data_IF_831758900610
#
_entry.id   IF_831758900610
#
_cell.length_a   1.000
_cell.length_b   1.000
_cell.length_c   1.000
_cell.angle_alpha   90.00
_cell.angle_beta   90.00
_cell.angle_gamma   90.00
#
_symmetry.space_group_name_H-M   'P 1'
#
loop_
_entity.id
_entity.type
_entity.pdbx_description
1 polymer ?
#
# COMPACT_ATOMS: atom_id res chain seq x y z
N UNK A 1 54.96 -67.68 14.52
CA UNK A 1 54.42 -66.68 15.09
C UNK A 1 53.99 -65.91 13.85
N UNK A 2 52.95 -65.97 13.68
CA UNK A 2 52.35 -64.74 12.49
C UNK A 2 51.62 -63.82 13.17
N UNK A 3 51.93 -62.35 13.03
CA UNK A 3 51.44 -61.91 13.94
C UNK A 3 49.91 -61.22 13.01
N UNK A 4 48.97 -61.02 13.37
CA UNK A 4 47.85 -61.07 12.58
C UNK A 4 47.81 -59.06 13.18
N UNK A 5 48.17 -58.52 12.94
CA UNK A 5 47.85 -56.99 12.31
C UNK A 5 46.26 -56.65 11.51
N UNK A 6 45.32 -57.23 12.15
CA UNK A 6 44.50 -56.67 12.24
C UNK A 6 44.27 -55.43 12.12
N UNK A 7 44.36 -54.69 11.28
CA UNK A 7 44.17 -53.52 10.59
C UNK A 7 43.11 -52.80 10.64
N UNK A 8 42.56 -51.87 12.22
CA UNK A 8 41.35 -51.15 12.29
C UNK A 8 41.35 -50.47 11.17
N UNK A 9 40.12 -51.20 9.89
CA UNK A 9 39.63 -50.05 9.02
C UNK A 9 39.04 -48.87 9.83
N UNK A 10 39.89 -47.91 9.54
CA UNK A 10 39.35 -46.56 9.73
C UNK A 10 38.37 -46.74 9.25
N UNK A 11 36.81 -46.58 9.31
CA UNK A 11 35.86 -46.08 8.44
C UNK A 11 35.29 -44.65 8.93
N UNK A 12 36.17 -44.07 8.00
CA UNK A 12 35.38 -42.92 7.51
C UNK A 12 34.37 -42.65 6.66
N UNK A 13 33.64 -41.58 7.69
CA UNK A 13 32.62 -40.89 7.71
C UNK A 13 32.23 -39.53 6.76
N UNK A 14 32.34 -39.18 5.64
CA UNK A 14 31.35 -38.13 4.53
C UNK A 14 30.69 -37.82 4.99
N UNK A 15 30.55 -36.92 5.91
CA UNK A 15 29.00 -35.60 5.81
C UNK A 15 29.01 -34.68 5.11
N UNK A 16 27.55 -35.11 4.24
CA UNK A 16 27.84 -33.82 2.86
C UNK A 16 26.54 -32.85 3.91
N UNK A 17 27.23 -31.30 3.62
CA UNK A 17 25.99 -30.26 3.74
C UNK A 17 24.88 -30.95 3.26
N UNK A 18 23.81 -30.13 3.68
CA UNK A 18 22.50 -30.23 2.77
C UNK A 18 22.24 -29.26 1.80
N UNK A 19 21.72 -29.93 0.61
CA UNK A 19 21.45 -29.71 -0.71
C UNK A 19 20.68 -28.10 -0.65
N UNK A 20 21.36 -27.15 -2.10
CA UNK A 20 20.71 -25.88 -2.00
C UNK A 20 19.35 -25.58 -2.06
N UNK A 21 18.46 -26.65 -3.31
CA UNK A 21 17.32 -26.42 -2.46
C UNK A 21 16.64 -26.71 -1.68
N UNK A 22 16.89 -27.66 -0.74
CA UNK A 22 16.01 -27.78 0.70
C UNK A 22 16.73 -27.05 1.66
N UNK A 23 17.98 -26.09 1.77
CA UNK A 23 18.51 -24.87 2.68
C UNK A 23 17.43 -23.58 2.32
N UNK A 24 16.49 -23.73 0.56
CA UNK A 24 15.38 -22.57 0.36
C UNK A 24 14.47 -23.23 1.35
N UNK A 25 13.79 -24.05 1.07
CA UNK A 25 12.99 -24.63 1.56
C UNK A 25 12.66 -24.06 3.21
N UNK A 26 14.14 -24.32 4.04
CA UNK A 26 14.48 -24.24 5.40
C UNK A 26 14.56 -22.41 5.53
N UNK A 27 14.65 -21.84 4.61
CA UNK A 27 14.58 -20.23 4.74
C UNK A 27 12.94 -19.84 4.46
N UNK A 28 11.88 -20.64 3.09
CA UNK A 28 10.77 -20.18 2.72
C UNK A 28 9.87 -20.57 3.85
N UNK A 29 10.44 -21.74 4.63
CA UNK A 29 9.50 -22.12 5.57
C UNK A 29 9.51 -20.97 7.24
N UNK A 30 11.00 -20.30 7.46
CA UNK A 30 10.91 -19.77 8.52
C UNK A 30 10.19 -18.18 7.69
N UNK A 31 10.06 -17.92 6.72
CA UNK A 31 9.83 -16.82 6.36
C UNK A 31 8.06 -16.66 6.10
N UNK A 32 7.68 -17.76 5.49
CA UNK A 32 6.12 -18.13 5.88
C UNK A 32 5.46 -18.12 6.98
N UNK A 33 6.27 -18.75 8.19
CA UNK A 33 6.08 -18.87 9.26
C UNK A 33 5.59 -17.28 9.90
N UNK A 34 7.13 -16.59 9.85
CA UNK A 34 7.17 -15.46 10.75
C UNK A 34 6.11 -14.29 10.04
N UNK A 35 6.23 -14.29 8.60
CA UNK A 35 4.89 -13.54 8.52
C UNK A 35 3.49 -13.80 8.82
N UNK A 36 3.37 -15.17 8.63
CA UNK A 36 1.85 -15.37 9.22
C UNK A 36 1.74 -15.35 10.26
N UNK A 37 2.42 -15.56 11.19
CA UNK A 37 2.52 -15.01 12.75
C UNK A 37 2.06 -13.54 12.89
N UNK A 38 2.99 -13.00 12.28
CA UNK A 38 3.32 -11.34 12.58
C UNK A 38 1.99 -11.24 12.13
N UNK A 39 1.50 -10.85 10.75
CA UNK A 39 -0.10 -10.83 10.12
C UNK A 39 -1.14 -10.84 11.19
N UNK A 40 -0.92 -12.11 11.81
CA UNK A 40 -1.82 -11.96 12.78
C UNK A 40 -1.80 -11.63 14.30
N UNK A 41 -0.47 -11.28 14.32
CA UNK A 41 -0.34 -10.36 15.65
C UNK A 41 -0.89 -9.09 15.65
N UNK A 42 -0.16 -8.77 14.21
CA UNK A 42 -0.58 -7.48 13.70
C UNK A 42 -1.99 -7.22 13.79
N UNK A 43 -3.08 -7.92 13.43
CA UNK A 43 -4.99 -7.59 12.99
C UNK A 43 -4.63 -8.00 14.41
N UNK A 44 -4.66 -8.79 15.48
CA UNK A 44 -5.23 -9.05 16.42
C UNK A 44 -5.07 -8.15 17.67
N UNK A 45 -3.69 -7.72 18.01
CA UNK A 45 -3.55 -7.14 18.63
C UNK A 45 -2.69 -6.04 18.47
N UNK A 46 -1.61 -5.73 18.37
CA UNK A 46 -0.87 -4.50 17.86
C UNK A 46 -1.53 -3.44 16.79
N UNK A 47 -1.98 -3.75 15.97
CA UNK A 47 -2.22 -2.64 14.88
C UNK A 47 -3.94 -1.80 15.90
N UNK A 48 -4.87 -2.58 16.63
CA UNK A 48 -5.95 -2.28 17.71
C UNK A 48 -5.22 -1.34 18.55
N UNK A 49 -4.60 -1.99 19.52
CA UNK A 49 -3.96 -1.42 20.52
C UNK A 49 -2.89 0.15 20.24
N UNK A 50 -2.24 0.02 19.09
CA UNK A 50 -1.79 1.24 18.56
C UNK A 50 -2.84 2.53 18.30
N UNK A 51 -4.00 2.00 17.46
CA UNK A 51 -5.22 2.60 17.42
C UNK A 51 -5.74 3.53 18.77
N UNK A 52 -5.78 2.50 19.65
CA UNK A 52 -6.21 3.00 20.92
C UNK A 52 -5.95 3.87 21.68
N UNK A 53 -4.25 3.28 21.68
CA UNK A 53 -3.54 4.29 22.66
C UNK A 53 -3.15 5.70 21.84
N UNK A 54 -3.21 5.68 20.43
CA UNK A 54 -2.93 6.95 20.02
C UNK A 54 -4.22 7.75 19.74
N UNK A 55 -5.62 7.29 19.86
CA UNK A 55 -6.76 8.02 19.56
C UNK A 55 -7.18 7.93 18.46
N UNK A 56 -6.54 7.24 17.40
CA UNK A 56 -6.45 7.28 16.10
C UNK A 56 -8.30 7.00 15.63
N UNK A 57 -8.90 6.72 16.39
CA UNK A 57 -10.59 6.81 15.84
C UNK A 57 -10.85 8.20 15.74
N UNK A 58 -10.40 9.05 17.01
CA UNK A 58 -10.98 10.63 17.05
C UNK A 58 -10.81 11.61 15.82
N UNK A 59 -8.97 11.04 15.41
CA UNK A 59 -8.19 11.93 14.51
C UNK A 59 -9.30 11.52 12.84
N UNK A 60 -9.81 10.29 12.83
CA UNK A 60 -10.42 10.05 11.95
C UNK A 60 -11.82 10.54 11.45
N UNK A 61 -12.90 10.57 12.58
CA UNK A 61 -13.87 11.25 12.63
C UNK A 61 -13.43 12.87 12.59
N UNK A 62 -12.45 13.40 12.84
CA UNK A 62 -11.89 14.74 12.85
C UNK A 62 -11.92 15.07 11.09
N UNK A 63 -10.98 13.72 10.30
CA UNK A 63 -10.40 14.16 8.78
C UNK A 63 -12.08 13.81 8.49
N UNK A 64 -12.91 13.03 8.27
CA UNK A 64 -14.20 12.60 7.85
C UNK A 64 -15.06 14.32 8.50
N UNK A 65 -15.23 14.98 9.38
CA UNK A 65 -15.96 16.34 9.65
C UNK A 65 -14.81 17.27 8.83
N UNK A 66 -13.62 17.54 8.33
CA UNK A 66 -12.83 18.33 7.99
C UNK A 66 -13.18 18.20 6.06
N UNK A 67 -13.16 16.59 5.75
CA UNK A 67 -13.84 16.78 4.62
C UNK A 67 -15.34 17.06 4.30
N UNK A 68 -16.30 17.04 5.00
CA UNK A 68 -17.61 17.48 5.00
C UNK A 68 -17.29 19.37 4.61
N UNK A 69 -16.65 19.62 6.09
CA UNK A 69 -16.16 21.04 5.76
C UNK A 69 -16.12 22.05 4.81
N UNK A 70 -14.78 21.06 4.01
CA UNK A 70 -14.41 21.29 2.57
C UNK A 70 -15.26 20.89 1.78
N UNK A 71 -16.42 20.46 1.23
CA UNK A 71 -17.49 20.19 0.47
C UNK A 71 -18.42 21.07 0.54
N UNK A 72 -18.89 21.79 2.47
CA UNK A 72 -19.74 22.35 2.15
C UNK A 72 -19.27 24.05 1.95
N UNK A 73 -17.71 24.29 1.65
CA UNK A 73 -17.33 25.44 1.23
C UNK A 73 -17.68 25.24 -0.49
N UNK A 74 -17.64 24.60 -0.98
CA UNK A 74 -17.83 24.35 -2.61
C UNK A 74 -19.36 24.95 -2.59
N UNK A 75 -19.91 23.74 -1.58
CA UNK A 75 -21.44 23.84 -1.66
C UNK A 75 -22.18 25.71 -1.37
N UNK A 76 -21.54 26.21 -0.59
CA UNK A 76 -21.98 27.48 0.09
C UNK A 76 -21.19 28.22 -0.98
N UNK A 77 -20.41 28.06 -2.08
CA UNK A 77 -19.45 29.41 -3.27
C UNK A 77 -20.49 28.56 -4.19
N UNK A 78 -21.62 28.02 -4.46
CA UNK A 78 -22.23 27.37 -5.77
C UNK A 78 -21.15 27.02 -6.56
N UNK A 79 -20.61 25.99 -6.47
CA UNK A 79 -19.33 25.33 -6.93
C UNK A 79 -19.66 23.57 -6.81
N UNK A 80 -20.39 23.22 -6.19
CA UNK A 80 -20.42 22.06 -6.15
C UNK A 80 -22.48 21.83 -5.68
N UNK A 81 -22.93 21.32 -6.48
CA UNK A 81 -24.54 20.63 -6.08
C UNK A 81 -24.81 19.42 -5.78
N UNK A 82 -25.57 18.93 -4.75
CA UNK A 82 -25.95 17.73 -4.40
C UNK A 82 -27.62 17.41 -4.55
N UNK A 83 -28.09 15.96 -4.85
CA UNK A 83 -29.47 15.88 -4.38
C UNK A 83 -30.19 15.68 -3.23
N UNK A 84 -31.11 15.12 -2.53
CA UNK A 84 -31.11 15.27 -1.38
C UNK A 84 -30.94 13.82 -1.18
N UNK A 85 -30.31 14.05 0.14
CA UNK A 85 -29.36 12.37 0.51
C UNK A 85 -28.48 12.51 0.04
N UNK A 86 -27.54 12.95 -0.47
CA UNK A 86 -26.07 12.66 -1.29
C UNK A 86 -25.36 13.76 -0.65
N UNK A 87 -25.46 14.62 -0.49
CA UNK A 87 -24.61 16.17 0.49
C UNK A 87 -23.60 15.73 0.50
N UNK A 88 -22.62 15.05 1.29
CA UNK A 88 -21.20 14.59 1.31
C UNK A 88 -20.81 12.97 0.20
N UNK A 89 -21.39 13.04 -0.54
CA UNK A 89 -20.66 11.84 -1.55
C UNK A 89 -20.28 13.06 -2.97
N UNK A 90 -19.13 13.16 -3.11
CA UNK A 90 -18.28 14.08 -3.88
C UNK A 90 -18.78 13.30 -5.35
N UNK A 91 -18.43 11.91 -5.74
CA UNK A 91 -18.53 11.52 -7.19
C UNK A 91 -19.99 11.74 -7.83
N UNK A 92 -20.91 11.62 -7.23
CA UNK A 92 -22.54 11.93 -7.42
C UNK A 92 -22.59 13.60 -7.59
N UNK A 93 -22.32 14.23 -6.73
CA UNK A 93 -22.67 15.37 -6.62
C UNK A 93 -21.96 15.99 -7.42
N UNK A 94 -20.66 15.92 -8.10
CA UNK A 94 -20.47 16.25 -9.60
C UNK A 94 -20.71 15.86 -10.88
N UNK A 95 -21.66 14.73 -10.80
CA UNK A 95 -22.68 14.46 -12.03
C UNK A 95 -23.81 15.29 -11.77
N UNK A 96 -23.96 15.82 -10.49
CA UNK A 96 -25.14 16.75 -10.71
C UNK A 96 -24.70 17.67 -10.76
N UNK A 97 -23.54 18.44 -10.84
CA UNK A 97 -23.35 19.90 -10.94
C UNK A 97 -22.86 20.02 -12.08
N UNK A 98 -22.34 18.73 -13.12
CA UNK A 98 -22.09 18.65 -14.18
C UNK A 98 -23.79 18.89 -15.08
N UNK A 99 -24.78 18.35 -14.48
CA UNK A 99 -26.07 18.21 -14.96
C UNK A 99 -26.37 19.72 -14.93
N UNK A 100 -26.80 19.97 -14.09
CA UNK A 100 -26.61 21.91 -13.27
C UNK A 100 -25.98 22.41 -14.80
N UNK A 101 -24.97 22.50 -14.92
CA UNK A 101 -24.02 23.39 -16.19
C UNK A 101 -24.18 23.28 -17.07
N UNK A 102 -25.24 21.51 -17.56
CA UNK A 102 -25.62 21.42 -18.74
C UNK A 102 -27.41 21.61 -19.05
N UNK A 103 -27.87 22.05 -17.73
CA UNK A 103 -28.94 22.59 -18.01
C UNK A 103 -29.55 24.56 -18.29
N UNK A 104 -28.12 24.50 -17.48
CA UNK A 104 -27.90 26.19 -17.96
C UNK A 104 -27.72 26.33 -19.49
N UNK A 105 -27.02 25.77 -19.73
CA UNK A 105 -26.77 25.87 -21.74
C UNK A 105 -28.31 25.32 -22.39
N UNK A 106 -28.89 24.59 -21.62
CA UNK A 106 -30.58 24.28 -21.98
C UNK A 106 -31.43 25.23 -22.22
N UNK A 107 -31.42 25.94 -21.26
CA UNK A 107 -32.23 27.37 -20.71
C UNK A 107 -33.17 26.95 -19.51
N UNK A 108 -32.48 25.70 -19.06
CA UNK A 108 -33.46 25.19 -17.55
C UNK A 108 -33.05 26.09 -16.36
N UNK A 109 -34.54 26.83 -16.26
CA UNK A 109 -34.84 27.91 -15.02
C UNK A 109 -34.41 26.87 -13.48
N UNK A 110 -33.67 27.59 -12.99
CA UNK A 110 -32.89 27.41 -11.38
C UNK A 110 -31.31 26.39 -12.08
N UNK A 111 -30.69 26.07 -12.90
CA UNK A 111 -29.84 25.93 -13.40
C UNK A 111 -28.58 27.13 -13.21
N UNK A 112 -27.36 26.67 -12.84
CA UNK A 112 -26.26 27.88 -12.84
C UNK A 112 -25.10 26.92 -13.69
N UNK A 113 -24.23 28.13 -14.83
CA UNK A 113 -22.63 27.45 -15.02
C UNK A 113 -21.40 27.52 -14.18
N UNK A 114 -21.16 26.82 -13.47
CA UNK A 114 -19.95 26.74 -12.35
C UNK A 114 -19.22 27.22 -12.76
N UNK A 115 -18.67 27.33 -14.08
CA UNK A 115 -17.60 27.66 -14.56
C UNK A 115 -16.82 29.14 -14.65
N UNK A 116 -18.44 29.75 -15.18
CA UNK A 116 -18.79 30.90 -15.44
C UNK A 116 -18.99 31.49 -14.14
N UNK A 117 -19.69 31.32 -13.03
CA UNK A 117 -20.00 31.80 -11.93
C UNK A 117 -18.17 31.66 -10.97
N UNK A 118 -17.78 31.26 -11.12
CA UNK A 118 -16.42 30.63 -10.64
C UNK A 118 -15.48 32.50 -10.98
N UNK A 119 -15.24 31.64 -12.71
CA UNK A 119 -13.70 32.48 -13.31
C UNK A 119 -14.39 33.72 -13.17
N UNK A 120 -15.70 34.35 -14.33
CA UNK A 120 -16.21 35.20 -14.05
C UNK A 120 -16.85 35.91 -13.02
N UNK A 121 -17.73 35.28 -12.13
CA UNK A 121 -18.21 36.33 -11.19
C UNK A 121 -17.96 36.34 -9.87
N UNK A 122 -16.88 35.22 -9.32
CA UNK A 122 -16.38 35.29 -7.82
C UNK A 122 -14.82 35.83 -8.06
N UNK A 123 -14.62 34.86 -8.85
CA UNK A 123 -12.60 35.78 -9.10
C UNK A 123 -12.54 36.81 -9.99
N UNK A 124 -12.95 36.76 -11.26
CA UNK A 124 -13.05 38.12 -11.75
C UNK A 124 -11.31 38.16 -12.50
N UNK A 125 -11.01 36.82 -13.24
CA UNK A 125 -10.08 36.63 -13.96
C UNK A 125 -9.92 36.13 -15.21
N UNK A 126 -11.71 35.90 -15.57
CA UNK A 126 -11.95 35.80 -17.69
C UNK A 126 -13.28 36.41 -17.63
N UNK A 127 -12.89 36.65 -18.76
CA UNK A 127 -14.64 37.65 -19.35
C UNK A 127 -15.41 36.10 -19.89
N UNK A 128 -16.55 36.42 -19.83
CA UNK A 128 -17.56 35.42 -20.05
C UNK A 128 -17.18 34.59 -21.52
N UNK A 129 -16.84 35.42 -22.43
CA UNK A 129 -16.04 35.25 -23.57
C UNK A 129 -15.06 34.20 -23.50
N UNK A 130 -14.09 34.22 -22.77
CA UNK A 130 -12.64 33.41 -22.31
C UNK A 130 -13.36 32.36 -22.06
N UNK A 131 -14.30 32.23 -21.01
CA UNK A 131 -14.69 30.57 -20.81
C UNK A 131 -15.47 30.44 -21.90
N UNK A 132 -16.48 30.69 -22.64
CA UNK A 132 -17.07 30.40 -23.65
C UNK A 132 -16.20 29.68 -24.53
N UNK A 133 -15.26 30.20 -25.03
CA UNK A 133 -14.25 30.57 -25.76
C UNK A 133 -13.49 28.31 -25.56
N UNK A 134 -13.62 28.42 -24.49
CA UNK A 134 -12.48 27.20 -23.59
C UNK A 134 -13.77 26.25 -23.66
N UNK A 135 -15.02 26.57 -23.42
CA UNK A 135 -16.09 25.51 -23.66
C UNK A 135 -15.77 24.80 -25.64
N UNK A 136 -15.83 25.60 -26.10
CA UNK A 136 -15.53 25.24 -27.82
C UNK A 136 -14.77 24.59 -27.65
N UNK A 137 -13.31 25.15 -27.87
CA UNK A 137 -11.89 24.13 -27.42
C UNK A 137 -12.03 23.37 -26.85
N UNK A 138 -12.78 22.73 -25.65
CA UNK A 138 -12.93 21.25 -25.11
C UNK A 138 -13.58 20.78 -25.46
N UNK A 139 -14.56 21.47 -26.41
CA UNK A 139 -15.41 20.37 -27.22
C UNK A 139 -15.66 20.15 -28.68
N UNK A 140 -14.14 20.22 -29.16
CA UNK A 140 -13.66 20.06 -30.48
C UNK A 140 -13.74 18.70 -30.89
N UNK A 141 -13.75 17.69 -30.21
CA UNK A 141 -13.80 16.76 -30.67
C UNK A 141 -15.28 16.06 -30.40
N UNK A 142 -15.93 16.27 -30.08
CA UNK A 142 -17.41 16.16 -29.53
C UNK A 142 -18.69 17.02 -30.43
N UNK A 143 -18.56 17.97 -30.32
CA UNK A 143 -19.10 18.92 -31.02
C UNK A 143 -20.27 19.29 -30.46
N UNK A 144 -20.57 19.17 -29.10
CA UNK A 144 -21.78 19.59 -28.42
C UNK A 144 -22.48 21.27 -28.43
N UNK A 145 -21.43 21.84 -28.50
CA UNK A 145 -21.58 23.40 -28.58
C UNK A 145 -21.88 23.97 -30.20
N UNK A 146 -22.32 24.83 -30.18
CA UNK A 146 -22.48 25.98 -31.02
C UNK A 146 -22.32 27.63 -30.35
N UNK A 147 -21.34 28.32 -30.81
CA UNK A 147 -21.06 29.60 -30.35
C UNK A 147 -21.28 30.49 -32.09
N UNK A 148 -22.24 31.41 -31.33
CA UNK A 148 -22.36 32.75 -32.17
C UNK A 148 -21.51 33.90 -31.60
N UNK A 149 -20.39 34.15 -32.52
CA UNK A 149 -19.79 35.53 -32.42
C UNK A 149 -20.39 36.44 -32.27
N UNK A 150 -21.40 36.73 -33.05
CA UNK A 150 -22.24 37.73 -33.41
C UNK A 150 -23.02 38.58 -31.49
N UNK A 151 -23.90 37.06 -31.38
CA UNK A 151 -24.03 37.29 -30.23
C UNK A 151 -23.70 37.23 -28.72
N UNK A 152 -22.26 36.84 -28.76
CA UNK A 152 -21.50 35.91 -27.41
C UNK A 152 -21.98 35.18 -27.12
N UNK A 153 -23.24 34.23 -27.67
CA UNK A 153 -24.15 33.34 -27.00
C UNK A 153 -23.42 31.85 -27.30
N UNK A 154 -23.08 31.06 -26.46
CA UNK A 154 -22.76 29.32 -26.33
C UNK A 154 -24.28 28.92 -26.02
N UNK A 155 -24.45 27.82 -26.95
CA UNK A 155 -25.92 26.73 -26.76
C UNK A 155 -25.39 25.67 -27.44
N UNK A 156 -26.46 24.73 -27.22
CA UNK A 156 -26.69 23.22 -27.47
C UNK A 156 -26.81 22.88 -28.59
N UNK A 157 -25.90 22.35 -29.71
CA UNK A 157 -26.42 22.04 -30.96
C UNK A 157 -27.94 21.42 -31.02
N UNK A 158 -28.42 21.57 -31.97
CA UNK A 158 -29.81 21.38 -32.23
C UNK A 158 -30.27 19.39 -31.99
N UNK A 159 -29.29 18.74 -32.16
CA UNK A 159 -29.26 17.38 -32.48
C UNK A 159 -28.91 16.96 -31.23
N UNK A 160 -28.85 17.97 -30.35
CA UNK A 160 -28.29 17.04 -28.54
C UNK A 160 -29.73 17.47 -27.61
N UNK A 161 -30.12 18.40 -27.97
CA UNK A 161 -31.36 18.89 -27.56
C UNK A 161 -32.09 18.15 -26.54
N UNK A 162 -32.78 17.13 -27.59
CA UNK A 162 -33.84 16.12 -27.24
C UNK A 162 -33.12 14.68 -26.40
N UNK A 163 -32.18 14.69 -26.47
CA UNK A 163 -31.16 13.33 -26.11
C UNK A 163 -30.73 14.33 -24.40
N UNK A 164 -30.70 15.36 -24.25
CA UNK A 164 -29.72 16.21 -23.37
C UNK A 164 -31.15 16.47 -22.10
N UNK A 165 -32.19 16.86 -23.11
CA UNK A 165 -33.73 17.55 -22.37
C UNK A 165 -33.65 16.01 -21.84
N UNK A 166 -33.68 14.94 -21.83
CA UNK A 166 -34.61 13.67 -21.52
C UNK A 166 -33.57 13.04 -19.38
N UNK A 167 -32.95 13.89 -19.75
CA UNK A 167 -32.04 14.32 -18.01
C UNK A 167 -33.29 14.89 -16.99
N UNK A 168 -34.38 15.86 -17.78
CA UNK A 168 -34.78 17.01 -17.11
C UNK A 168 -36.01 17.19 -17.31
N UNK A 169 -36.69 16.07 -17.88
CA UNK A 169 -38.12 15.05 -17.82
C UNK A 169 -38.26 14.00 -17.30
N UNK A 170 -38.96 13.91 -16.25
CA UNK A 170 -39.00 12.10 -15.70
C UNK A 170 -39.92 11.83 -16.31
N UNK A 171 -41.00 12.10 -17.53
CA UNK A 171 -41.65 11.46 -18.18
C UNK A 171 -40.76 10.81 -19.41
N UNK A 172 -39.70 11.22 -19.74
CA UNK A 172 -38.70 10.58 -20.81
C UNK A 172 -38.03 9.41 -20.24
N UNK A 173 -37.63 8.67 -21.19
CA UNK A 173 -37.53 7.58 -21.21
C UNK A 173 -35.85 8.05 -21.36
N UNK A 174 -34.71 8.14 -20.26
CA UNK A 174 -32.94 8.09 -20.89
C UNK A 174 -33.10 6.43 -21.88
N UNK A 175 -32.52 7.39 -23.03
CA UNK A 175 -31.69 6.28 -24.00
C UNK A 175 -30.19 6.11 -23.62
N UNK A 176 -29.73 4.93 -23.90
CA UNK A 176 -28.71 4.45 -24.17
C UNK A 176 -27.50 5.72 -24.71
N UNK A 177 -28.07 6.15 -25.95
CA UNK A 177 -27.41 7.64 -26.62
C UNK A 177 -27.40 8.49 -25.63
N UNK A 178 -28.27 9.05 -25.14
CA UNK A 178 -28.56 10.71 -24.06
C UNK A 178 -27.55 9.98 -23.05
N UNK A 179 -27.38 8.55 -22.56
CA UNK A 179 -26.35 8.35 -21.41
C UNK A 179 -25.29 8.56 -22.17
N UNK A 180 -24.87 7.93 -23.17
CA UNK A 180 -23.36 7.82 -23.40
C UNK A 180 -22.60 9.57 -23.84
N UNK A 181 -23.65 9.85 -24.48
CA UNK A 181 -23.50 12.00 -24.68
C UNK A 181 -23.01 12.69 -23.55
N UNK A 182 -23.84 12.53 -22.39
CA UNK A 182 -23.81 12.77 -21.44
C UNK A 182 -22.51 12.71 -20.44
N UNK A 183 -22.04 11.36 -20.23
CA UNK A 183 -21.30 10.97 -19.71
C UNK A 183 -20.19 11.33 -20.52
N UNK A 184 -20.35 11.51 -21.85
CA UNK A 184 -19.14 12.09 -23.18
C UNK A 184 -18.82 13.85 -22.45
N UNK A 185 -19.94 14.74 -22.62
CA UNK A 185 -20.36 15.61 -22.23
C UNK A 185 -18.95 16.42 -20.83
N UNK A 186 -19.58 15.10 -19.64
CA UNK A 186 -18.75 15.40 -19.05
C UNK A 186 -17.38 15.06 -18.35
N UNK A 187 -17.38 13.83 -19.09
CA UNK A 187 -15.86 13.72 -19.11
C UNK A 187 -14.59 14.86 -19.55
N UNK A 188 -15.03 15.09 -21.27
CA UNK A 188 -14.61 15.54 -21.99
C UNK A 188 -14.54 17.05 -21.82
N UNK A 189 -15.57 17.95 -21.38
CA UNK A 189 -15.64 19.00 -21.49
C UNK A 189 -15.80 19.86 -19.93
N UNK A 190 -16.87 18.77 -19.32
CA UNK A 190 -17.32 20.02 -17.95
C UNK A 190 -15.81 19.31 -16.52
N UNK A 191 -15.79 17.61 -16.76
CA UNK A 191 -14.54 17.94 -15.50
C UNK A 191 -13.20 18.37 -16.04
N UNK A 192 -12.67 18.94 -17.23
CA UNK A 192 -11.47 19.68 -17.78
C UNK A 192 -11.77 20.85 -16.91
N UNK A 193 -12.62 21.44 -17.74
CA UNK A 193 -13.01 22.99 -16.85
C UNK A 193 -13.15 22.84 -15.55
N UNK A 194 -13.94 22.18 -14.97
CA UNK A 194 -13.70 22.18 -13.39
C UNK A 194 -12.90 21.83 -12.66
N UNK A 195 -11.88 20.80 -13.35
CA UNK A 195 -10.19 20.72 -12.98
C UNK A 195 -9.45 21.77 -13.08
N UNK A 196 -9.75 23.23 -14.04
CA UNK A 196 -8.62 24.08 -13.76
C UNK A 196 -10.14 24.99 -12.56
N UNK A 197 -11.27 24.59 -12.19
CA UNK A 197 -11.68 25.62 -10.95
C UNK A 197 -10.74 25.20 -9.53
N UNK A 198 -10.89 23.71 -9.59
CA UNK A 198 -10.24 23.13 -8.65
C UNK A 198 -8.83 23.57 -8.52
N UNK A 199 -7.71 23.42 -9.40
CA UNK A 199 -6.53 24.09 -9.64
C UNK A 199 -6.73 25.20 -9.19
N UNK A 200 -7.44 26.29 -9.35
CA UNK A 200 -6.84 27.70 -8.91
C UNK A 200 -7.53 27.30 -7.29
N UNK A 201 -8.59 26.78 -7.06
CA UNK A 201 -8.95 27.09 -5.46
C UNK A 201 -7.38 26.07 -4.71
N UNK A 202 -6.86 25.70 -5.51
CA UNK A 202 -5.93 24.66 -4.63
C UNK A 202 -4.56 25.84 -4.29
N UNK A 203 -4.67 26.63 -5.55
CA UNK A 203 -3.44 27.44 -5.25
C UNK A 203 -3.84 28.68 -4.77
N UNK A 204 -4.91 29.28 -4.45
CA UNK A 204 -5.09 30.54 -4.34
C UNK A 204 -5.85 30.75 -3.07
N UNK A 205 -6.73 29.38 -2.17
CA UNK A 205 -7.34 28.96 -1.45
C UNK A 205 -9.02 29.59 -1.87
N UNK A 206 -10.14 28.66 -1.33
CA UNK A 206 -11.24 29.26 -0.97
C UNK A 206 -12.00 29.37 0.54
N UNK A 207 -12.36 30.47 0.76
CA UNK A 207 -13.47 30.42 2.05
C UNK A 207 -14.99 31.20 1.87
N UNK A 208 -15.49 30.50 2.56
CA UNK A 208 -16.98 30.81 3.14
C UNK A 208 -17.41 31.50 4.38
N UNK A 209 -18.49 32.36 4.56
CA UNK A 209 -18.69 32.92 5.43
C UNK A 209 -19.19 31.73 7.38
N UNK A 210 -19.95 30.51 6.59
CA UNK A 210 -20.27 29.55 7.30
C UNK A 210 -19.32 28.33 7.53
N UNK A 211 -17.86 28.49 7.13
CA UNK A 211 -17.01 27.56 7.44
C UNK A 211 -15.47 28.55 7.80
N UNK A 212 -15.49 27.99 9.21
CA UNK A 212 -14.34 29.00 10.26
C UNK A 212 -12.54 29.02 9.15
N UNK A 213 -12.58 27.93 8.61
CA UNK A 213 -11.21 27.38 7.95
C UNK A 213 -11.48 27.47 6.49
N UNK A 214 -10.65 28.00 5.98
CA UNK A 214 -10.52 27.57 4.56
C UNK A 214 -10.21 26.24 3.84
N UNK A 215 -10.04 26.11 2.58
CA UNK A 215 -10.48 24.98 1.79
C UNK A 215 -9.15 24.40 1.77
N UNK A 216 -7.84 24.87 1.70
CA UNK A 216 -6.09 24.75 1.71
C UNK A 216 -5.98 24.13 3.04
N UNK A 217 -6.61 25.09 4.16
CA UNK A 217 -6.31 24.48 5.95
C UNK A 217 -6.48 23.75 5.86
N UNK A 218 -8.71 23.06 5.63
CA UNK A 218 -8.67 22.10 5.49
C UNK A 218 -8.34 20.86 4.87
N UNK A 219 -7.63 21.30 3.35
CA UNK A 219 -7.06 20.03 2.83
C UNK A 219 -5.88 19.73 3.36
N UNK A 220 -4.85 20.28 4.52
CA UNK A 220 -3.45 20.36 5.24
C UNK A 220 -3.72 19.13 5.91
N UNK A 221 -5.00 20.04 7.00
CA UNK A 221 -5.32 19.13 8.23
C UNK A 221 -5.82 17.99 7.80
N UNK A 222 -6.73 17.39 7.09
CA UNK A 222 -6.92 16.12 6.50
C UNK A 222 -5.79 15.51 5.87
N UNK A 223 -4.95 15.88 5.13
CA UNK A 223 -3.72 15.33 4.85
C UNK A 223 -2.48 15.00 6.15
N UNK A 224 -2.66 15.58 7.16
CA UNK A 224 -1.78 15.53 8.37
C UNK A 224 -2.52 14.16 9.09
N UNK A 225 -3.72 14.18 9.22
CA UNK A 225 -4.65 12.89 9.83
C UNK A 225 -4.17 12.10 8.93
N UNK A 226 -4.14 11.95 7.66
CA UNK A 226 -3.61 10.59 7.05
C UNK A 226 -2.82 9.95 7.22
N UNK A 227 -1.81 10.88 7.14
CA UNK A 227 -0.24 10.59 7.12
C UNK A 227 -0.18 10.11 8.35
N UNK A 228 -0.57 10.64 9.53
CA UNK A 228 -0.64 10.07 11.04
C UNK A 228 -0.91 8.76 11.11
N UNK A 229 -2.09 8.47 10.74
CA UNK A 229 -2.63 7.15 10.32
C UNK A 229 -1.90 5.83 9.27
N UNK A 230 -0.87 6.56 8.61
CA UNK A 230 0.18 5.55 7.67
C UNK A 230 1.18 5.04 8.63
N UNK A 231 1.24 6.38 9.88
CA UNK A 231 2.57 6.40 10.56
C UNK A 231 2.11 5.34 11.73
N UNK A 232 1.09 5.14 12.31
CA UNK A 232 0.46 4.40 13.16
C UNK A 232 0.47 2.48 12.21
N UNK A 233 0.00 2.47 11.36
CA UNK A 233 0.25 1.09 10.72
C UNK A 233 1.47 0.87 10.77
N UNK A 234 2.73 1.41 9.98
CA UNK A 234 4.47 1.44 10.08
C UNK A 234 4.63 0.96 11.43
N UNK A 235 4.44 1.59 12.44
CA UNK A 235 4.33 1.06 13.56
C UNK A 235 4.42 0.21 14.25
N UNK A 236 3.18 -0.07 13.89
CA UNK A 236 2.38 -1.68 14.45
C UNK A 236 2.93 -2.40 13.26
N UNK A 237 3.34 -2.67 12.46
CA UNK A 237 4.48 -3.84 11.73
C UNK A 237 5.25 -3.73 12.20
N UNK A 238 6.23 -2.76 12.79
CA UNK A 238 7.64 -3.02 12.62
C UNK A 238 7.00 -3.89 14.50
N UNK A 239 6.64 -3.09 14.99
CA UNK A 239 6.57 -3.64 16.16
C UNK A 239 6.12 -5.12 16.40
N UNK A 240 5.22 -5.46 15.48
CA UNK A 240 4.61 -7.30 15.42
C UNK A 240 6.02 -7.84 14.41
N UNK A 241 6.52 -7.20 13.73
CA UNK A 241 7.26 -8.24 13.39
C UNK A 241 8.75 -8.22 14.15
N UNK A 242 9.45 -7.52 14.77
CA UNK A 242 10.28 -7.54 16.04
C UNK A 242 9.80 -8.45 17.19
N UNK A 243 8.53 -8.07 17.67
CA UNK A 243 8.06 -9.35 18.76
C UNK A 243 8.10 -10.85 18.04
N UNK A 244 7.70 -11.62 16.82
CA UNK A 244 7.57 -12.53 16.27
C UNK A 244 8.92 -12.53 16.16
N UNK A 245 9.72 -12.28 15.33
CA UNK A 245 11.31 -12.44 15.27
C UNK A 245 12.07 -12.43 16.34
N UNK A 246 11.90 -11.71 17.64
CA UNK A 246 12.80 -12.44 18.43
C UNK A 246 12.59 -13.59 19.13
N UNK A 247 10.76 -14.08 19.09
CA UNK A 247 10.18 -15.59 19.76
C UNK A 247 10.91 -16.26 18.78
N UNK A 248 10.94 -16.16 17.64
CA UNK A 248 11.26 -17.45 16.69
C UNK A 248 12.42 -17.64 16.38
N UNK A 249 13.75 -16.43 16.21
CA UNK A 249 14.92 -16.55 15.71
C UNK A 249 15.65 -16.17 16.91
N UNK A 250 15.68 -15.82 18.26
CA UNK A 250 15.95 -15.78 19.44
C UNK A 250 15.54 -16.07 19.99
N UNK A 251 14.32 -16.73 20.71
CA UNK A 251 13.87 -17.33 21.98
C UNK A 251 13.79 -18.34 21.80
N UNK A 252 13.05 -19.22 20.71
CA UNK A 252 13.32 -20.24 20.75
C UNK A 252 14.31 -21.07 20.07
N UNK A 253 15.22 -20.62 19.65
CA UNK A 253 17.01 -21.03 19.13
C UNK A 253 17.53 -21.19 20.81
N UNK A 254 17.33 -20.24 21.53
CA UNK A 254 17.97 -20.20 23.02
C UNK A 254 17.89 -21.18 23.58
N UNK A 255 16.49 -21.72 23.84
CA UNK A 255 15.57 -22.25 24.22
C UNK A 255 16.10 -23.82 24.31
N UNK A 256 16.05 -23.51 22.70
CA UNK A 256 16.17 -25.40 21.97
C UNK A 256 17.54 -25.70 21.60
N UNK A 257 17.85 -26.92 23.04
CA UNK A 257 19.30 -27.81 23.03
C UNK A 257 19.70 -27.50 21.86
N UNK A 258 19.45 -28.35 20.41
CA UNK A 258 20.04 -27.88 19.64
C UNK A 258 19.94 -27.25 18.11
N UNK A 259 19.38 -25.72 18.92
CA UNK A 259 19.77 -24.12 18.86
C UNK A 259 18.88 -24.03 17.46
N UNK A 260 17.67 -25.04 17.03
CA UNK A 260 16.83 -25.13 16.05
C UNK A 260 15.98 -23.97 15.33
N UNK A 261 15.70 -23.47 14.61
CA UNK A 261 14.68 -22.35 14.15
C UNK A 261 13.77 -23.47 13.54
N UNK A 262 12.28 -22.48 13.24
CA UNK A 262 11.32 -23.61 13.23
C UNK A 262 11.08 -24.65 11.51
N UNK A 263 12.21 -23.69 11.07
CA UNK A 263 12.26 -24.25 9.28
C UNK A 263 13.25 -25.34 9.71
N UNK A 264 14.39 -25.45 10.46
CA UNK A 264 14.69 -26.26 10.72
C UNK A 264 14.55 -27.68 11.38
N UNK A 265 13.10 -27.15 12.63
CA UNK A 265 12.64 -28.32 12.94
C UNK A 265 11.99 -29.27 12.41
N UNK A 266 11.07 -28.47 11.38
CA UNK A 266 10.10 -29.04 10.33
C UNK A 266 10.69 -29.65 9.65
N UNK A 267 11.78 -29.28 9.04
CA UNK A 267 12.84 -30.18 7.74
C UNK A 267 13.67 -31.12 8.11
N UNK A 268 13.64 -31.49 9.65
CA UNK A 268 14.75 -32.32 10.45
C UNK A 268 16.38 -32.06 10.21
N UNK A 269 16.39 -30.40 10.37
CA UNK A 269 18.20 -30.39 9.95
C UNK A 269 18.78 -29.68 11.00
N UNK A 270 19.68 -29.97 10.99
CA UNK A 270 20.70 -29.31 12.59
C UNK A 270 21.88 -27.70 11.56
N UNK A 271 22.18 -26.97 12.70
CA UNK A 271 22.97 -26.42 12.47
C UNK A 271 24.24 -26.47 13.64
N UNK A 272 25.36 -26.91 12.92
CA UNK A 272 26.68 -27.04 13.43
C UNK A 272 27.81 -26.53 13.08
N UNK A 273 28.94 -26.16 13.83
CA UNK A 273 30.07 -25.70 13.11
C UNK A 273 30.92 -26.98 12.23
N UNK A 274 31.20 -26.16 11.46
CA UNK A 274 32.16 -26.61 10.43
C UNK A 274 33.34 -27.50 10.50
N UNK A 275 33.95 -26.71 11.38
CA UNK A 275 35.71 -27.44 11.64
C UNK A 275 35.57 -28.90 13.08
N UNK A 276 34.42 -29.07 13.58
CA UNK A 276 34.09 -30.03 14.74
C UNK A 276 33.10 -30.26 14.74
N UNK A 277 31.90 -30.01 13.81
CA UNK A 277 30.78 -30.87 13.66
C UNK A 277 29.70 -30.90 15.05
N UNK A 278 30.09 -29.94 16.05
CA UNK A 278 29.36 -29.96 17.34
C UNK A 278 28.15 -29.04 17.25
N UNK A 279 26.90 -28.83 17.98
CA UNK A 279 25.94 -27.64 18.13
C UNK A 279 26.83 -26.75 18.19
N UNK A 280 26.57 -25.98 17.51
CA UNK A 280 26.55 -24.01 17.82
C UNK A 280 26.46 -23.94 19.41
N UNK A 281 27.62 -23.13 19.81
CA UNK A 281 27.31 -22.32 20.93
C UNK A 281 26.21 -21.09 20.94
N UNK A 282 26.13 -21.10 21.81
CA UNK A 282 25.32 -19.64 22.39
C UNK A 282 25.52 -18.92 21.13
N UNK A 283 26.61 -17.88 21.83
CA UNK A 283 27.19 -16.58 21.10
C UNK A 283 26.77 -17.26 19.70
N UNK A 284 27.44 -17.83 18.51
CA UNK A 284 26.85 -18.05 17.39
C UNK A 284 25.89 -18.36 16.81
N UNK A 285 24.68 -18.66 17.63
CA UNK A 285 23.42 -18.62 17.69
C UNK A 285 23.02 -17.33 17.78
N UNK A 286 23.42 -16.58 18.26
CA UNK A 286 22.84 -15.02 18.83
C UNK A 286 23.21 -14.40 17.37
N UNK A 287 24.40 -14.52 16.85
CA UNK A 287 24.91 -13.67 15.97
C UNK A 287 23.72 -14.33 14.40
N UNK A 288 23.99 -15.80 14.26
CA UNK A 288 23.54 -16.19 13.30
C UNK A 288 21.41 -16.10 13.59
N UNK A 289 20.93 -15.69 14.53
CA UNK A 289 19.40 -14.96 14.42
C UNK A 289 19.52 -13.56 14.04
N UNK A 290 20.49 -12.98 14.54
CA UNK A 290 20.48 -11.77 13.73
C UNK A 290 20.29 -11.59 11.81
N UNK A 291 21.16 -12.04 11.84
CA UNK A 291 21.22 -12.40 10.06
C UNK A 291 19.44 -12.77 9.66
N UNK A 292 19.63 -14.09 10.26
CA UNK A 292 18.18 -14.49 10.22
C UNK A 292 16.60 -13.40 10.50
N UNK A 293 16.83 -12.40 11.50
CA UNK A 293 15.87 -11.08 11.67
C UNK A 293 16.13 -10.74 10.10
N UNK A 294 17.40 -10.33 9.81
CA UNK A 294 17.83 -9.29 8.82
C UNK A 294 17.76 -10.16 7.30
N UNK A 295 17.35 -11.39 6.99
CA UNK A 295 16.93 -12.28 5.79
C UNK A 295 15.64 -12.05 5.61
N UNK A 296 14.86 -11.38 6.70
CA UNK A 296 13.51 -11.86 7.00
C UNK A 296 12.52 -10.60 6.71
N UNK A 297 13.29 -9.20 6.47
CA UNK A 297 12.60 -8.11 6.52
C UNK A 297 12.28 -8.11 5.55
N UNK A 298 12.30 -8.80 4.48
CA UNK A 298 11.23 -8.24 2.86
C UNK A 298 9.96 -8.43 3.37
N UNK A 299 9.75 -9.22 4.38
CA UNK A 299 8.50 -9.52 4.76
C UNK A 299 7.92 -8.59 5.06
N UNK A 300 8.42 -7.61 6.18
CA UNK A 300 7.78 -6.46 6.84
C UNK A 300 6.81 -5.80 6.21
N UNK A 301 7.08 -5.74 4.72
CA UNK A 301 6.05 -4.79 4.01
C UNK A 301 4.69 -5.27 3.89
N UNK A 302 4.39 -6.69 4.09
CA UNK A 302 3.52 -7.05 3.71
C UNK A 302 2.87 -7.88 5.07
N UNK A 303 3.13 -7.18 6.13
CA UNK A 303 2.75 -7.69 7.81
C UNK A 303 0.90 -6.95 7.46
N UNK A 304 1.01 -5.26 6.88
CA UNK A 304 -0.49 -4.86 7.18
C UNK A 304 -1.50 -5.04 6.27
N UNK A 305 -1.04 -5.95 5.43
CA UNK A 305 -1.78 -6.56 4.22
C UNK A 305 -3.36 -6.78 4.03
N UNK A 306 -3.67 -7.44 5.46
CA UNK A 306 -4.69 -8.05 5.64
C UNK A 306 -5.78 -6.94 6.50
N UNK A 307 -4.79 -5.61 6.84
CA UNK A 307 -5.83 -4.20 6.79
C UNK A 307 -6.02 -3.38 6.02
N UNK A 308 -4.82 -3.05 5.18
CA UNK A 308 -4.28 -1.91 4.09
C UNK A 308 -4.63 -2.60 2.42
N UNK A 309 -5.06 -1.90 1.57
CA UNK A 309 -5.12 -2.46 0.05
C UNK A 309 -3.26 -2.43 -0.41
N UNK A 310 -3.45 -3.57 -0.96
CA UNK A 310 -2.11 -3.90 -1.47
C UNK A 310 -1.27 -2.53 -2.36
N UNK A 311 -1.65 -2.19 -3.28
CA UNK A 311 -1.08 -0.80 -3.45
C UNK A 311 -0.89 0.19 -2.63
N UNK A 312 -1.82 0.56 -1.44
CA UNK A 312 -1.01 1.23 -0.35
C UNK A 312 -0.21 0.83 0.48
N UNK A 313 0.55 -0.22 0.45
CA UNK A 313 1.92 -1.05 1.16
C UNK A 313 3.13 -0.13 0.22
N UNK A 314 2.80 -0.02 -0.93
CA UNK A 314 4.10 1.00 -1.57
C UNK A 314 4.00 2.33 -1.30
N UNK A 315 3.09 3.14 -0.90
CA UNK A 315 3.46 3.78 -0.44
C UNK A 315 4.02 4.78 1.31
N UNK A 316 4.00 2.99 1.43
CA UNK A 316 4.58 3.06 2.91
C UNK A 316 5.90 3.15 3.15
N UNK A 317 6.72 4.26 2.69
CA UNK A 317 7.74 4.78 2.28
C UNK A 317 8.90 4.19 3.79
N UNK A 318 8.37 4.70 4.95
CA UNK A 318 9.66 4.00 5.37
C UNK A 318 9.87 2.41 5.46
N UNK A 319 8.68 1.54 5.60
CA UNK A 319 8.75 -0.14 5.48
C UNK A 319 9.05 -0.60 4.20
N UNK A 320 8.93 0.49 2.82
CA UNK A 320 9.44 0.21 1.22
C UNK A 320 11.04 -0.05 1.66
N UNK A 321 11.61 1.35 2.49
CA UNK A 321 13.01 1.37 2.17
C UNK A 321 13.66 0.65 3.04
N UNK A 322 12.94 -0.18 3.84
CA UNK A 322 14.03 -1.15 4.80
C UNK A 322 13.78 -2.57 4.02
N UNK A 323 12.45 -2.88 3.28
CA UNK A 323 12.47 -4.28 2.36
C UNK A 323 13.47 -3.74 1.64
N UNK A 324 13.86 -3.21 0.85
CA UNK A 324 14.64 -2.82 -0.41
C UNK A 324 15.80 -3.12 0.13
N UNK A 325 16.75 -2.51 1.05
CA UNK A 325 17.88 -2.69 1.76
C UNK A 325 18.24 -4.00 1.90
N UNK A 326 17.36 -4.55 2.77
CA UNK A 326 17.20 -5.97 3.26
C UNK A 326 17.03 -6.48 1.97
N UNK A 327 16.54 -6.64 0.70
CA UNK A 327 16.31 -8.16 -0.40
C UNK A 327 17.55 -7.56 -1.06
N UNK A 328 18.17 -6.29 -0.90
CA UNK A 328 19.50 -6.92 -1.72
C UNK A 328 20.40 -7.42 -0.64
N UNK A 329 21.10 -7.41 0.34
CA UNK A 329 21.40 -8.21 1.59
C UNK A 329 20.75 -9.56 1.18
N UNK A 330 19.80 -10.28 1.16
CA UNK A 330 18.96 -11.21 1.06
C UNK A 330 19.63 -11.83 -0.17
N UNK A 331 19.83 -11.13 -1.67
CA UNK A 331 19.86 -11.58 -2.80
C UNK A 331 21.95 -11.78 -2.93
N UNK A 332 22.51 -10.91 -2.19
CA UNK A 332 23.98 -11.23 -2.04
C UNK A 332 24.14 -12.96 -1.11
N UNK A 333 23.53 -12.54 -0.08
CA UNK A 333 23.18 -13.84 0.84
C UNK A 333 23.21 -15.42 -0.19
N UNK A 334 22.12 -15.14 -1.27
CA UNK A 334 21.61 -16.37 -1.91
C UNK A 334 22.32 -16.58 -3.11
N UNK A 335 23.25 -15.57 -3.99
CA UNK A 335 24.38 -15.61 -4.82
C UNK A 335 25.71 -16.61 -4.02
N UNK A 336 25.38 -16.10 -2.48
CA UNK A 336 26.65 -16.91 -2.18
C UNK A 336 25.96 -18.34 -1.79
N UNK A 337 25.29 -18.80 -1.63
CA UNK A 337 24.66 -19.77 -1.17
C UNK A 337 24.79 -20.67 -2.93
N UNK A 338 24.88 -20.18 -3.77
CA UNK A 338 24.99 -20.94 -5.02
C UNK A 338 26.50 -20.75 -5.62
N UNK A 339 27.33 -20.20 -5.15
CA UNK A 339 28.74 -20.26 -5.48
C UNK A 339 29.34 -21.14 -4.48
N UNK A 340 29.03 -21.41 -3.24
CA UNK A 340 29.69 -21.56 -1.77
C UNK A 340 29.43 -23.11 -2.41
N UNK A 341 31.16 -23.87 -1.85
CA UNK A 341 30.94 -25.17 -1.97
C UNK A 341 30.24 -26.01 -0.67
N UNK A 342 30.09 -25.63 0.40
CA UNK A 342 29.77 -26.14 1.38
C UNK A 342 28.26 -25.58 1.64
N UNK A 343 27.40 -25.11 0.12
CA UNK A 343 26.05 -24.41 0.19
C UNK A 343 26.27 -23.88 1.70
N UNK A 344 26.88 -22.56 1.76
CA UNK A 344 26.56 -21.75 2.69
C UNK A 344 25.77 -20.73 2.34
N UNK A 345 25.10 -20.17 3.47
CA UNK A 345 24.80 -18.30 3.35
C UNK A 345 25.72 -17.26 3.92
N UNK A 346 25.79 -16.32 3.64
CA UNK A 346 26.70 -14.98 4.23
C UNK A 346 26.71 -15.09 5.70
N UNK A 347 25.56 -15.69 6.72
CA UNK A 347 25.01 -16.19 7.86
C UNK A 347 26.03 -16.78 7.82
N UNK A 348 26.43 -18.49 7.48
CA UNK A 348 26.89 -19.38 8.13
C UNK A 348 28.26 -19.25 7.74
N UNK A 349 28.72 -18.34 6.75
CA UNK A 349 30.39 -18.39 6.75
C UNK A 349 30.50 -17.59 7.85
N UNK A 350 29.78 -16.22 8.50
CA UNK A 350 30.19 -15.81 9.21
C UNK A 350 30.23 -16.24 11.01
N UNK A 351 29.57 -17.45 11.13
CA UNK A 351 29.37 -18.03 12.05
C UNK A 351 30.12 -19.33 12.32
N UNK A 352 31.21 -19.78 10.78
CA UNK A 352 31.52 -20.94 10.80
C UNK A 352 30.72 -21.82 10.88
N UNK A 353 29.29 -22.16 10.17
CA UNK A 353 29.02 -23.41 10.50
C UNK A 353 27.94 -24.06 8.91
N UNK A 354 27.86 -25.07 9.29
CA UNK A 354 27.12 -25.76 8.14
C UNK A 354 25.84 -26.43 8.51
N UNK A 355 24.79 -26.61 7.67
CA UNK A 355 23.53 -27.37 7.97
C UNK A 355 23.94 -28.83 7.62
N UNK A 356 23.53 -30.08 8.43
CA UNK A 356 23.26 -31.29 8.00
C UNK A 356 22.16 -32.11 8.81
N UNK A 357 21.60 -32.50 7.78
CA UNK A 357 20.50 -33.67 8.09
C UNK A 357 20.74 -34.23 9.87
N UNK A 358 19.82 -34.65 10.62
CA UNK A 358 19.92 -34.86 11.80
C UNK A 358 20.15 -36.50 12.08
N UNK A 359 19.91 -37.00 11.07
CA UNK A 359 19.95 -38.59 11.30
C UNK A 359 21.90 -38.83 10.78
N UNK A 360 22.50 -37.75 10.01
CA UNK A 360 23.63 -37.74 9.97
C UNK A 360 24.55 -37.40 11.34
N UNK A 361 24.25 -36.45 12.17
CA UNK A 361 24.42 -35.88 13.08
C UNK A 361 24.80 -36.71 14.04
N UNK A 362 23.07 -37.75 14.19
CA UNK A 362 22.72 -38.08 15.53
C UNK A 362 24.33 -39.37 15.29
N UNK A 363 24.40 -40.34 14.03
CA UNK A 363 25.56 -41.19 13.73
C UNK A 363 26.80 -40.56 14.41
N UNK A 364 27.12 -39.52 13.62
CA UNK A 364 28.40 -39.29 14.30
C UNK A 364 28.74 -39.17 15.47
N UNK A 365 27.52 -38.77 16.50
CA UNK A 365 27.43 -38.58 18.24
C UNK A 365 27.61 -40.07 18.50
N UNK A 366 26.87 -40.99 18.12
CA UNK A 366 26.45 -42.08 18.66
C UNK A 366 27.89 -42.99 18.63
N UNK A 367 28.77 -42.62 17.40
CA UNK A 367 30.19 -43.36 17.48
C UNK A 367 31.05 -42.42 17.97
N UNK A 368 31.16 -40.96 18.39
CA UNK A 368 31.51 -40.38 18.86
C UNK A 368 31.65 -40.48 20.86
N UNK A 369 30.73 -41.45 21.10
CA UNK A 369 30.23 -41.55 22.23
C UNK A 369 29.30 -40.57 23.25
N UNK A 370 29.28 -39.35 22.19
CA UNK A 370 28.57 -38.51 22.59
C UNK A 370 26.86 -38.47 22.95
N UNK A 371 26.20 -39.12 23.88
CA UNK A 371 24.62 -39.11 23.59
C UNK A 371 24.11 -38.07 23.86
N UNK A 372 23.61 -37.03 22.51
CA UNK A 372 22.31 -36.05 23.31
C UNK A 372 20.99 -36.50 23.67
#
# INVERSE_FOLDING_TARGET
MAGNDLEKEEKTFDILPVKKGRRMLIYLADFFVVLIISMILFNIAVYPLAKLATGSQKKEDEAINYTRQRMDILYNNGLLFYEENEKYYYDGNLKTTAKKSLGYYLGIEGNTDVITTYFVDFRGQKTTKEVKEEYVENDKSYGFFEYDETNEKLSIKGRYIEEFNAYFDEKDSLTSQAEADFERFTNTVFLKLYSEVMKDIEEKDLRTSTVDKSYIELSNLIVELKANDVVIVQVAAIISFVITSVGMYIVLPMVNRKGRTLGLIILKEERVQSDTIRITNKSDRAIGSIFNIIFQLPGLLFIPYPTISFAELFGMSALFIVTMISLVVLIVSIIYLFISAYNQTLSDKLTKTIIIDTVDLDEVYKKRGLYI
#
